data_IF_127199828095
#
_entry.id   IF_127199828095
#
_cell.length_a   1.000
_cell.length_b   1.000
_cell.length_c   1.000
_cell.angle_alpha   90.00
_cell.angle_beta   90.00
_cell.angle_gamma   90.00
#
_symmetry.space_group_name_H-M   'P 1'
#
loop_
_entity.id
_entity.type
_entity.pdbx_description
1 polymer ?
#
# COMPACT_ATOMS: atom_id res chain seq x y z
N UNK A 1 6.77 3.20 17.43
CA UNK A 1 6.06 3.93 17.68
C UNK A 1 5.29 4.16 15.80
N UNK A 2 4.00 3.90 15.64
CA UNK A 2 3.04 3.26 16.40
C UNK A 2 2.61 1.89 15.00
N UNK A 3 2.74 0.77 14.89
CA UNK A 3 3.03 -0.09 13.95
C UNK A 3 1.27 -0.51 13.92
N UNK A 4 0.25 0.01 13.12
CA UNK A 4 -1.09 -0.63 12.87
C UNK A 4 -1.99 -0.60 13.54
N UNK A 5 -2.49 0.02 14.95
CA UNK A 5 -3.65 -0.63 15.79
C UNK A 5 -5.21 0.15 15.66
N UNK A 6 -5.97 -0.45 15.74
CA UNK A 6 -7.19 -0.38 16.77
C UNK A 6 -7.82 -1.71 16.90
N UNK A 7 -6.98 -2.87 17.29
CA UNK A 7 -6.01 -2.91 18.34
C UNK A 7 -5.58 -4.04 18.22
N UNK A 8 -4.28 -3.89 16.65
CA UNK A 8 -3.05 -4.02 16.27
C UNK A 8 -3.42 -4.69 14.85
N UNK A 9 -3.54 -4.37 14.20
CA UNK A 9 -3.49 -5.75 12.98
C UNK A 9 -2.63 -4.67 11.87
N UNK A 10 -1.27 -5.51 12.31
CA UNK A 10 -0.44 -5.62 11.43
C UNK A 10 -0.20 -7.16 10.89
N UNK A 11 -0.59 -7.50 9.97
CA UNK A 11 0.17 -9.20 9.60
C UNK A 11 1.76 -9.24 9.17
N UNK A 12 2.20 -8.38 8.97
CA UNK A 12 3.70 -8.40 8.61
C UNK A 12 4.48 -7.06 7.67
N UNK A 13 5.40 -7.00 7.88
CA UNK A 13 6.50 -5.75 8.06
C UNK A 13 7.75 -6.84 7.11
N UNK A 14 7.90 -6.55 5.84
CA UNK A 14 9.61 -6.88 5.45
C UNK A 14 10.33 -5.77 5.15
N UNK A 15 11.44 -5.26 5.45
CA UNK A 15 12.02 -4.26 5.20
C UNK A 15 13.53 -4.45 4.83
N UNK A 16 13.57 -4.68 3.03
CA UNK A 16 14.87 -5.24 2.45
C UNK A 16 15.82 -3.89 2.88
N UNK A 17 15.67 -2.46 2.90
CA UNK A 17 16.68 -1.43 2.67
C UNK A 17 16.86 -0.38 3.74
N UNK A 18 17.88 -0.01 4.11
CA UNK A 18 17.81 0.57 5.53
C UNK A 18 17.28 1.69 5.30
N UNK A 19 17.03 2.86 4.12
CA UNK A 19 15.94 4.03 4.01
C UNK A 19 15.49 3.86 2.73
N UNK A 20 14.47 3.75 2.52
CA UNK A 20 13.03 4.13 1.24
C UNK A 20 12.68 5.09 1.87
N UNK A 21 12.41 6.37 0.75
CA UNK A 21 11.59 7.55 0.58
C UNK A 21 10.98 7.09 -0.85
N UNK A 22 9.92 7.78 -0.81
CA UNK A 22 8.74 7.82 -1.97
C UNK A 22 7.71 8.96 -2.03
N UNK A 23 7.02 9.39 -3.04
CA UNK A 23 6.08 10.74 -2.70
C UNK A 23 4.63 10.35 -4.01
N UNK A 24 4.10 10.17 -3.69
CA UNK A 24 2.79 9.86 -4.12
C UNK A 24 1.75 10.94 -4.49
N UNK A 25 0.64 10.54 -5.36
CA UNK A 25 0.16 11.11 -5.19
C UNK A 25 -1.60 10.99 -4.55
N UNK A 26 -1.73 12.18 -3.52
CA UNK A 26 -2.52 11.98 -3.08
C UNK A 26 -4.18 11.27 -3.32
N UNK A 27 -4.70 11.82 -4.74
CA UNK A 27 -5.63 11.92 -5.35
C UNK A 27 -5.64 10.18 -5.63
N UNK A 28 -4.23 10.38 -5.88
CA UNK A 28 -4.63 8.42 -6.84
C UNK A 28 -4.68 7.63 -5.37
N UNK A 29 -3.78 7.67 -4.37
CA UNK A 29 -4.37 6.97 -3.10
C UNK A 29 -5.23 6.89 -2.78
N UNK A 30 -6.00 7.83 -2.54
CA UNK A 30 -7.42 8.09 -1.93
C UNK A 30 -8.60 7.13 -3.08
N UNK A 31 -8.12 7.07 -4.46
CA UNK A 31 -8.81 6.43 -5.45
C UNK A 31 -8.48 4.90 -5.45
N UNK A 32 -7.51 4.53 -5.33
CA UNK A 32 -7.05 3.26 -4.69
C UNK A 32 -7.33 2.76 -3.42
N UNK A 33 -7.65 3.45 -2.43
CA UNK A 33 -8.38 2.97 -1.19
C UNK A 33 -9.34 2.65 -0.89
N UNK A 34 -10.08 3.57 -2.13
CA UNK A 34 -11.64 2.51 -1.83
C UNK A 34 -12.04 1.36 -1.95
N UNK A 35 -11.10 0.42 -2.75
CA UNK A 35 -10.91 -1.09 -2.80
C UNK A 35 -10.97 -1.34 -1.26
N UNK A 36 -10.75 -0.91 -0.04
CA UNK A 36 -10.55 -1.09 1.70
C UNK A 36 -12.11 -2.01 1.53
N UNK A 37 -13.19 -1.00 1.54
CA UNK A 37 -14.77 -1.76 2.03
C UNK A 37 -15.02 -3.22 1.61
N UNK A 38 -14.30 -3.77 -0.02
CA UNK A 38 -14.73 -4.77 -0.16
C UNK A 38 -13.40 -5.96 -0.08
N UNK A 39 -12.33 -5.56 1.01
CA UNK A 39 -11.33 -6.31 1.18
C UNK A 39 -11.03 -6.61 2.61
N UNK A 40 -10.35 -7.92 2.71
CA UNK A 40 -9.90 -8.42 4.11
C UNK A 40 -9.03 -7.96 4.79
N UNK A 41 -7.79 -8.19 3.65
CA UNK A 41 -6.29 -7.44 3.74
C UNK A 41 -5.84 -6.78 3.04
N UNK A 42 -5.01 -5.52 2.91
CA UNK A 42 -4.45 -5.37 1.95
C UNK A 42 -2.84 -4.88 2.00
N UNK A 43 -2.15 -5.55 1.41
CA UNK A 43 -0.41 -5.49 0.86
C UNK A 43 0.02 -4.53 0.56
N UNK A 44 1.52 -3.67 0.92
CA UNK A 44 1.79 -2.37 0.21
C UNK A 44 2.92 -2.62 0.47
N UNK A 45 3.66 -2.86 -0.85
CA UNK A 45 4.97 -2.86 -1.32
C UNK A 45 5.31 -1.50 -1.93
N UNK A 46 6.58 -0.63 -1.62
CA UNK A 46 6.77 0.01 -2.07
C UNK A 46 8.44 0.42 -2.11
N UNK A 47 9.18 1.36 -3.05
CA UNK A 47 10.80 1.11 -3.32
C UNK A 47 11.05 2.11 -3.68
N UNK A 48 12.15 2.88 -3.84
CA UNK A 48 13.26 4.29 -4.11
C UNK A 48 12.56 4.28 -5.37
N UNK A 49 12.25 5.59 -5.93
CA UNK A 49 11.50 5.40 -7.31
C UNK A 49 10.87 4.18 -8.31
N UNK A 50 10.28 3.43 -7.46
CA UNK A 50 9.26 2.38 -7.86
C UNK A 50 7.96 2.84 -7.94
N UNK A 51 7.06 2.48 -8.49
CA UNK A 51 6.09 2.43 -8.24
C UNK A 51 5.33 1.53 -6.92
N UNK A 52 4.42 2.16 -6.34
CA UNK A 52 3.75 1.66 -4.81
C UNK A 52 2.54 0.23 -5.00
N UNK A 53 2.92 -0.49 -5.04
CA UNK A 53 1.50 -1.72 -5.43
C UNK A 53 1.31 -2.07 -4.32
N UNK A 54 -0.50 -1.39 -4.43
CA UNK A 54 -1.20 -2.31 -3.33
C UNK A 54 -2.08 -3.11 -4.13
N UNK A 55 -1.93 -4.19 -3.06
CA UNK A 55 -2.43 -5.83 -2.89
C UNK A 55 -3.68 -5.84 -2.43
N UNK A 56 -5.11 -5.96 -2.61
CA UNK A 56 -6.78 -5.84 -2.15
C UNK A 56 -7.49 -7.83 -2.35
N UNK A 57 -7.02 -8.03 -1.14
CA UNK A 57 -7.89 -9.39 -0.98
C UNK A 57 -9.10 -9.54 -1.56
N UNK A 58 -9.56 -10.01 -1.94
CA UNK A 58 -11.39 -9.95 -1.89
C UNK A 58 -11.48 -10.95 -1.83
N UNK A 59 -12.99 -11.07 -1.31
CA UNK A 59 -14.09 -12.49 -0.30
C UNK A 59 -14.36 -13.09 -1.69
N UNK A 60 -14.19 -14.41 -1.48
CA UNK A 60 -13.91 -15.29 -2.86
C UNK A 60 -12.91 -15.51 -3.48
N UNK A 61 -11.72 -15.20 -2.95
CA UNK A 61 -10.44 -15.75 -3.53
C UNK A 61 -9.87 -14.73 -4.74
N UNK A 62 -10.34 -13.31 -4.99
CA UNK A 62 -10.42 -12.43 -5.99
C UNK A 62 -9.17 -11.39 -5.35
N UNK A 63 -8.32 -11.17 -6.46
CA UNK A 63 -7.19 -9.82 -5.94
C UNK A 63 -7.78 -8.97 -6.80
N UNK A 64 -7.54 -7.48 -6.52
CA UNK A 64 -7.25 -6.41 -6.98
C UNK A 64 -6.06 -5.23 -6.74
N UNK A 65 -5.15 -5.65 -8.04
CA UNK A 65 -3.75 -4.42 -7.78
C UNK A 65 -3.68 -3.48 -8.54
N UNK A 66 -3.36 -2.30 -7.68
CA UNK A 66 -3.22 -1.37 -8.06
C UNK A 66 -1.68 -0.41 -7.83
N UNK A 67 -0.94 0.24 -9.18
CA UNK A 67 -0.33 0.57 -9.30
C UNK A 67 -0.28 1.76 -9.08
N UNK A 68 0.79 2.73 -8.25
CA UNK A 68 1.04 3.93 -8.35
C UNK A 68 2.13 4.29 -8.48
N UNK A 69 2.32 5.04 -9.55
CA UNK A 69 3.67 5.82 -10.24
C UNK A 69 4.07 6.94 -9.06
N UNK A 70 5.81 6.54 -8.56
CA UNK A 70 5.97 7.47 -7.76
C UNK A 70 5.80 9.16 -8.81
N UNK A 71 5.64 10.22 -7.90
CA UNK A 71 5.57 11.97 -8.48
C UNK A 71 7.51 11.48 -8.63
N UNK A 72 7.84 12.16 -9.89
CA UNK A 72 8.98 12.71 -9.86
C UNK A 72 9.10 13.54 -8.90
N UNK A 73 10.59 14.02 -8.32
CA UNK A 73 10.44 15.36 -7.44
C UNK A 73 9.70 16.18 -8.00
N UNK A 74 9.48 17.30 -7.31
CA UNK A 74 9.38 18.89 -7.42
C UNK A 74 10.67 19.74 -7.33
#
# INVERSE_FOLDING_TARGET
>A
YNILLPDRPLISMVVNEAEVRSTYGIDLLEAALKATSASETVTLEFGSSMPMKIVFDVPGGGTLTYWVAPRAKA
#
